data_IF_300184408979
#
_entry.id   IF_300184408979
#
_cell.length_a   1.000
_cell.length_b   1.000
_cell.length_c   1.000
_cell.angle_alpha   90.00
_cell.angle_beta   90.00
_cell.angle_gamma   90.00
#
_symmetry.space_group_name_H-M   'P 1'
#
loop_
_entity.id
_entity.type
_entity.pdbx_description
1 polymer ?
#
# COMPACT_ATOMS: atom_id res chain seq x y z
N UNK A 1 21.07 4.35 -9.27
CA UNK A 1 20.58 3.93 -8.12
C UNK A 1 20.74 4.29 -6.90
N UNK A 2 19.50 4.22 -6.13
CA UNK A 2 18.87 4.91 -4.57
C UNK A 2 18.78 3.42 -3.83
N UNK A 3 19.69 3.28 -3.08
CA UNK A 3 19.09 2.40 -1.80
C UNK A 3 17.97 3.25 -1.02
N UNK A 4 16.85 2.23 -0.96
CA UNK A 4 15.40 2.94 -0.16
C UNK A 4 15.02 2.19 0.76
N UNK A 5 14.87 2.33 2.59
CA UNK A 5 14.44 1.61 3.57
C UNK A 5 13.10 1.94 3.83
N UNK A 6 12.32 0.45 3.38
CA UNK A 6 10.55 0.95 4.25
C UNK A 6 10.68 -0.07 5.05
N UNK A 7 9.52 -0.15 5.62
CA UNK A 7 9.01 -1.22 7.01
C UNK A 7 7.69 -1.75 5.49
N UNK A 8 7.38 -3.21 5.53
CA UNK A 8 6.15 -3.91 4.97
C UNK A 8 4.77 -3.69 5.66
N UNK A 9 3.68 -3.40 5.27
CA UNK A 9 2.72 -3.05 6.38
C UNK A 9 1.80 -4.29 6.36
N UNK A 10 2.09 -5.40 5.19
CA UNK A 10 1.27 -5.81 4.65
C UNK A 10 0.49 -6.98 5.96
N UNK A 11 1.44 -7.20 6.81
CA UNK A 11 1.07 -8.08 7.84
C UNK A 11 2.18 -7.57 9.61
N UNK A 12 1.45 -8.46 10.74
CA UNK A 12 1.81 -7.77 11.54
C UNK A 12 3.32 -7.75 11.84
N UNK A 13 3.72 -8.79 11.22
CA UNK A 13 5.51 -8.66 11.16
C UNK A 13 6.37 -7.52 11.20
N UNK A 14 5.88 -6.62 10.48
CA UNK A 14 6.42 -5.28 10.15
C UNK A 14 7.40 -5.54 9.64
N UNK A 15 8.06 -6.28 8.58
CA UNK A 15 9.70 -6.40 7.97
C UNK A 15 10.24 -4.99 7.23
N UNK A 16 11.36 -5.07 7.85
CA UNK A 16 12.30 -3.78 7.63
C UNK A 16 12.94 -4.26 6.01
N UNK A 17 12.56 -3.55 5.54
CA UNK A 17 12.95 -4.28 3.56
C UNK A 17 13.92 -2.59 3.51
N UNK A 18 14.96 -3.36 2.15
CA UNK A 18 15.71 -2.81 1.53
C UNK A 18 15.47 -2.60 0.21
N UNK A 19 15.23 -1.95 -0.30
CA UNK A 19 15.33 -1.32 -1.96
C UNK A 19 16.16 -0.96 -2.76
N UNK A 20 16.80 -1.48 -3.83
CA UNK A 20 17.37 -1.16 -4.87
C UNK A 20 16.53 -0.34 -5.89
N UNK A 21 16.48 0.74 -6.34
CA UNK A 21 15.78 1.74 -6.82
C UNK A 21 16.67 2.19 -7.84
N UNK A 22 16.08 2.30 -9.55
CA UNK A 22 16.42 2.74 -10.71
C UNK A 22 15.53 3.30 -11.77
N UNK A 23 15.32 4.12 -11.82
CA UNK A 23 14.72 5.23 -12.78
C UNK A 23 13.14 4.80 -12.61
N UNK A 24 12.72 5.06 -11.31
CA UNK A 24 11.27 4.33 -10.83
C UNK A 24 11.05 3.44 -10.39
N UNK A 25 11.99 2.17 -11.32
CA UNK A 25 11.62 0.56 -10.51
C UNK A 25 12.45 -0.12 -10.04
N UNK A 26 11.93 -1.01 -9.28
CA UNK A 26 12.61 -1.95 -8.05
C UNK A 26 13.52 -2.76 -8.71
N UNK A 27 14.99 -3.10 -8.72
CA UNK A 27 15.99 -4.12 -9.09
C UNK A 27 15.61 -4.72 -8.12
N UNK A 28 15.65 -4.86 -6.85
CA UNK A 28 15.98 -5.90 -5.92
C UNK A 28 15.30 -5.04 -4.60
N UNK A 29 14.90 -6.51 -4.21
CA UNK A 29 14.37 -6.36 -2.61
C UNK A 29 14.82 -7.56 -1.73
N UNK A 30 14.94 -6.55 -0.48
CA UNK A 30 15.82 -7.69 0.55
C UNK A 30 15.38 -7.39 1.45
N UNK A 31 15.29 -8.43 2.86
CA UNK A 31 15.23 -8.30 3.86
C UNK A 31 13.32 -8.64 4.03
N UNK A 32 12.60 -8.99 3.36
CA UNK A 32 11.17 -9.59 2.94
C UNK A 32 11.69 -11.00 3.87
N UNK A 33 10.63 -11.42 4.71
CA UNK A 33 10.51 -12.70 5.28
C UNK A 33 9.25 -13.45 4.46
N UNK A 34 8.45 -12.64 3.58
CA UNK A 34 7.39 -13.70 2.79
C UNK A 34 7.34 -12.90 1.34
N UNK A 35 6.79 -13.63 0.57
CA UNK A 35 6.81 -12.75 -0.93
C UNK A 35 5.32 -12.17 -1.07
N UNK A 36 4.96 -11.80 0.00
CA UNK A 36 4.18 -10.62 0.53
C UNK A 36 4.43 -9.37 0.35
N UNK A 37 6.06 -9.22 1.00
CA UNK A 37 6.94 -8.33 1.74
C UNK A 37 7.26 -7.46 0.18
N UNK A 38 7.94 -8.55 -0.40
CA UNK A 38 8.19 -8.06 -2.19
C UNK A 38 7.31 -7.31 -3.16
N UNK A 39 6.10 -8.04 -3.09
CA UNK A 39 4.89 -7.45 -3.86
C UNK A 39 4.61 -5.92 -3.87
N UNK A 40 4.21 -5.68 -2.17
CA UNK A 40 4.49 -4.34 -1.26
C UNK A 40 5.42 -3.43 -1.62
N UNK A 41 6.46 -3.53 -1.68
CA UNK A 41 7.53 -3.06 -1.64
C UNK A 41 7.54 -2.36 -3.26
N UNK A 42 7.64 -3.58 -4.59
CA UNK A 42 7.18 -3.18 -5.94
C UNK A 42 6.22 -2.31 -5.92
N UNK A 43 5.12 -2.28 -5.49
CA UNK A 43 4.06 -1.86 -5.55
C UNK A 43 3.88 -0.44 -5.48
N UNK A 44 4.73 -0.37 -3.93
CA UNK A 44 5.00 0.90 -3.27
C UNK A 44 5.88 1.71 -3.98
N UNK A 45 6.60 1.44 -4.76
CA UNK A 45 7.75 2.09 -6.19
C UNK A 45 6.72 2.32 -6.73
N UNK A 46 6.59 1.61 -7.57
CA UNK A 46 5.93 1.55 -8.88
C UNK A 46 4.42 2.30 -9.12
N UNK A 47 3.72 1.89 -8.53
CA UNK A 47 2.44 2.15 -8.68
C UNK A 47 1.31 2.34 -7.30
N UNK A 48 1.64 3.08 -6.07
CA UNK A 48 1.18 3.09 -5.28
C UNK A 48 -0.40 3.14 -4.50
N UNK A 49 -1.03 2.48 -4.11
CA UNK A 49 -2.76 2.45 -4.49
C UNK A 49 -2.81 1.83 -3.04
N UNK A 50 -3.87 2.66 -2.12
CA UNK A 50 -4.17 2.69 -1.32
C UNK A 50 -6.14 2.69 -1.03
N UNK A 51 -6.49 1.81 -0.35
CA UNK A 51 -8.24 1.89 0.07
C UNK A 51 -8.79 3.48 0.03
N UNK A 52 -9.12 3.83 -0.59
CA UNK A 52 -9.95 5.42 -0.80
C UNK A 52 -11.27 5.07 0.32
N UNK A 53 -11.14 5.78 1.93
CA UNK A 53 -12.15 5.58 2.50
C UNK A 53 -13.15 7.05 2.49
N UNK A 54 -14.39 7.45 2.53
CA UNK A 54 -14.80 8.34 2.69
C UNK A 54 -16.27 8.37 2.83
N UNK A 55 -16.94 9.15 3.00
CA UNK A 55 -18.23 9.36 3.36
C UNK A 55 -19.63 9.67 2.07
N UNK A 56 -20.54 9.42 2.39
CA UNK A 56 -22.07 9.61 1.12
C UNK A 56 -23.02 10.10 2.08
N UNK A 57 -23.61 10.85 1.30
CA UNK A 57 -25.06 11.39 1.62
C UNK A 57 -25.65 10.13 1.88
N UNK A 58 -26.58 9.67 3.09
CA UNK A 58 -28.17 8.72 2.98
C UNK A 58 -29.27 9.28 2.98
N UNK A 59 -29.95 8.61 1.86
CA UNK A 59 -31.25 8.92 2.05
C UNK A 59 -32.13 7.71 2.53
N UNK A 60 -33.50 8.12 3.84
CA UNK A 60 -34.07 7.34 4.22
C UNK A 60 -33.18 6.59 5.06
N UNK A 61 -32.20 6.89 5.51
CA UNK A 61 -31.56 6.43 6.93
C UNK A 61 -31.74 7.75 8.12
N UNK A 62 -31.79 7.41 9.27
CA UNK A 62 -31.65 8.25 10.47
C UNK A 62 -30.04 8.97 10.13
N UNK A 63 -29.39 8.19 9.61
CA UNK A 63 -27.89 8.40 9.73
C UNK A 63 -27.67 9.89 8.25
N UNK A 64 -27.28 11.23 8.73
CA UNK A 64 -26.81 11.44 7.26
C UNK A 64 -26.32 11.48 6.23
N UNK A 65 -24.95 10.59 6.76
CA UNK A 65 -23.64 10.22 6.70
C UNK A 65 -23.85 8.63 6.69
N UNK A 66 -22.99 8.11 5.64
CA UNK A 66 -22.56 6.61 5.89
C UNK A 66 -21.03 6.62 5.64
N UNK A 67 -20.26 5.88 6.04
CA UNK A 67 -18.85 5.88 6.00
C UNK A 67 -18.91 4.91 5.11
N UNK A 68 -17.93 4.74 3.68
CA UNK A 68 -17.74 4.09 2.65
C UNK A 68 -16.17 3.70 2.52
N UNK A 69 -15.97 3.09 1.47
CA UNK A 69 -14.51 2.68 0.98
C UNK A 69 -14.27 1.78 0.08
N UNK A 70 -13.56 2.36 -0.80
CA UNK A 70 -13.49 1.48 -2.13
C UNK A 70 -13.36 0.53 -2.37
N UNK A 71 -14.28 -0.91 -2.87
CA UNK A 71 -13.61 -2.34 -2.97
C UNK A 71 -11.99 -2.77 -3.25
N UNK A 72 -11.60 -2.24 -3.53
CA UNK A 72 -9.91 -2.36 -4.45
C UNK A 72 -9.30 -1.09 -4.03
N UNK A 73 -8.19 -1.26 -3.65
CA UNK A 73 -6.45 0.07 -3.97
C UNK A 73 -6.95 0.57 -5.36
N UNK A 74 -6.89 2.18 -4.77
CA UNK A 74 -6.72 2.98 -5.84
C UNK A 74 -5.56 3.76 -5.94
N UNK A 75 -4.94 3.89 -7.15
CA UNK A 75 -3.74 4.91 -7.42
C UNK A 75 -4.14 6.30 -6.60
#
# INVERSE_FOLDING_TARGET
MMIKKITCIECPKGCGLELDIENCHVIKVSGNKCPKGEKYAIAEIEDPVRILTSTVAAQGLSLKMVPVRTDKPIP
#
